data_IF_278205968357
#
_entry.id   IF_278205968357
#
_cell.length_a   1.000
_cell.length_b   1.000
_cell.length_c   1.000
_cell.angle_alpha   90.00
_cell.angle_beta   90.00
_cell.angle_gamma   90.00
#
_symmetry.space_group_name_H-M   'P 1'
#
loop_
_entity.id
_entity.type
_entity.pdbx_description
1 polymer ?
#
# COMPACT_ATOMS: atom_id res chain seq x y z
N UNK A 1 13.11 6.89 -10.04
CA UNK A 1 13.89 7.35 -8.89
C UNK A 1 14.62 6.50 -8.26
N UNK A 2 15.65 6.02 -7.46
CA UNK A 2 16.36 5.11 -6.16
C UNK A 2 15.72 5.10 -5.34
N UNK A 3 15.05 3.71 -4.72
CA UNK A 3 14.51 3.59 -3.52
C UNK A 3 15.13 4.45 -2.18
N UNK A 4 16.17 3.99 -2.45
CA UNK A 4 16.98 4.43 -0.93
C UNK A 4 16.75 5.82 -0.78
N UNK A 5 16.30 6.86 -1.90
CA UNK A 5 16.66 8.25 -1.82
C UNK A 5 15.21 8.96 -1.61
N UNK A 6 14.08 7.67 -1.65
CA UNK A 6 13.14 8.55 -1.49
C UNK A 6 12.27 8.31 0.02
N UNK A 7 13.25 7.39 0.95
CA UNK A 7 12.72 6.87 2.34
C UNK A 7 13.63 7.82 3.69
N UNK A 8 13.16 8.80 3.59
CA UNK A 8 13.70 9.69 4.76
C UNK A 8 14.22 9.56 6.14
N UNK A 9 15.75 9.21 5.87
CA UNK A 9 16.24 9.23 6.78
C UNK A 9 16.04 10.33 8.47
N UNK A 10 15.86 11.42 8.15
CA UNK A 10 15.44 12.91 8.93
C UNK A 10 13.89 12.57 9.03
N UNK A 11 13.46 12.02 8.84
CA UNK A 11 11.42 11.63 9.05
C UNK A 11 10.88 12.66 9.67
N UNK A 12 11.20 12.66 11.14
CA UNK A 12 10.97 13.61 12.20
C UNK A 12 10.97 15.10 11.99
N UNK A 13 12.07 15.62 11.65
CA UNK A 13 12.22 16.80 11.58
C UNK A 13 11.37 17.54 10.26
N UNK A 14 11.48 16.49 8.90
CA UNK A 14 10.89 16.98 7.74
C UNK A 14 9.07 16.75 8.07
N UNK A 15 8.65 16.17 8.94
CA UNK A 15 7.05 15.43 9.40
C UNK A 15 6.89 17.27 10.37
N UNK A 16 7.68 17.45 10.99
CA UNK A 16 7.65 18.82 12.10
C UNK A 16 7.42 19.64 11.20
N UNK A 17 8.22 19.94 10.28
CA UNK A 17 8.14 21.29 9.08
C UNK A 17 7.16 21.36 8.54
N UNK A 18 6.64 19.89 7.68
CA UNK A 18 5.44 19.83 7.17
C UNK A 18 4.00 20.15 7.64
N UNK A 19 3.89 20.10 8.89
CA UNK A 19 2.93 20.11 9.50
C UNK A 19 2.64 21.52 10.71
N UNK A 20 4.09 22.55 10.26
CA UNK A 20 3.96 23.85 11.06
C UNK A 20 4.74 23.89 12.42
N UNK A 21 4.86 23.09 12.66
CA UNK A 21 5.19 22.21 14.23
C UNK A 21 6.73 23.33 14.69
N UNK A 22 7.46 23.21 13.68
CA UNK A 22 8.98 23.45 13.56
C UNK A 22 8.96 25.26 13.88
N UNK A 23 9.31 26.02 15.27
CA UNK A 23 9.53 27.31 15.41
C UNK A 23 10.64 28.08 14.56
N UNK A 24 11.82 27.13 14.14
CA UNK A 24 13.13 27.97 13.40
C UNK A 24 13.33 28.45 11.81
N UNK A 25 11.42 27.85 11.45
CA UNK A 25 11.43 27.86 10.05
C UNK A 25 10.18 28.49 9.62
N UNK A 26 9.46 29.41 10.55
CA UNK A 26 7.98 29.49 10.05
C UNK A 26 8.09 30.76 8.97
N UNK A 27 8.58 30.64 7.94
CA UNK A 27 8.51 31.19 6.47
C UNK A 27 8.10 30.69 5.72
N UNK A 28 7.63 29.22 5.55
CA UNK A 28 7.16 28.54 4.73
C UNK A 28 5.53 28.90 4.04
N UNK A 29 5.21 29.55 3.44
CA UNK A 29 4.17 29.90 2.47
C UNK A 29 3.83 28.75 1.92
N UNK A 30 4.23 27.05 2.22
CA UNK A 30 4.21 26.39 1.54
C UNK A 30 3.78 25.36 1.78
N UNK A 31 4.07 25.13 3.43
CA UNK A 31 3.38 23.93 4.13
C UNK A 31 2.25 23.74 3.45
N UNK A 32 0.93 24.54 2.93
CA UNK A 32 -0.16 24.76 3.06
C UNK A 32 -0.48 23.67 1.79
N UNK A 33 0.65 22.91 0.96
CA UNK A 33 0.11 22.15 0.21
C UNK A 33 0.60 20.97 0.05
N UNK A 34 0.78 20.45 1.27
CA UNK A 34 1.31 19.07 1.32
C UNK A 34 -0.03 17.97 1.66
N UNK A 35 -0.22 16.91 1.40
CA UNK A 35 -0.96 15.55 1.46
C UNK A 35 -0.34 14.63 2.02
N UNK A 36 -0.66 13.88 3.39
CA UNK A 36 -0.02 13.09 3.93
C UNK A 36 -1.40 11.60 3.34
N UNK A 37 -0.45 10.95 3.05
CA UNK A 37 -1.67 9.73 2.44
C UNK A 37 -0.69 8.36 2.44
N UNK A 38 -1.02 8.03 3.72
CA UNK A 38 -0.83 6.44 4.36
C UNK A 38 -1.38 5.40 3.98
N UNK A 39 -0.65 4.26 3.26
CA UNK A 39 -1.43 3.10 2.39
C UNK A 39 -0.94 1.94 3.42
N UNK A 40 -1.42 0.68 3.01
CA UNK A 40 -0.90 -0.69 4.20
C UNK A 40 -1.61 -1.83 2.85
N UNK A 41 -0.87 -2.32 2.47
CA UNK A 41 -1.31 -4.06 1.85
C UNK A 41 -1.44 -4.45 2.88
N UNK A 42 -2.73 -5.88 2.96
CA UNK A 42 -2.90 -7.27 3.01
C UNK A 42 -3.22 -8.08 2.07
N UNK A 43 -2.54 -9.02 2.26
CA UNK A 43 -2.07 -10.34 1.36
C UNK A 43 -1.32 -10.17 -0.08
N UNK A 44 -0.48 -8.86 0.25
CA UNK A 44 0.03 -8.89 -1.05
C UNK A 44 0.61 -9.41 -1.61
N UNK A 45 0.91 -11.09 -1.52
CA UNK A 45 1.62 -11.70 -2.43
C UNK A 45 0.49 -12.63 -3.56
N UNK A 46 -1.04 -12.35 -2.90
CA UNK A 46 -2.39 -12.86 -4.11
C UNK A 46 -2.46 -11.90 -4.60
N UNK A 47 -1.86 -10.27 -4.45
CA UNK A 47 -1.88 -9.27 -4.96
C UNK A 47 -0.93 -9.56 -6.46
N UNK A 48 0.27 -9.25 -6.10
CA UNK A 48 1.42 -10.02 -7.00
C UNK A 48 0.86 -10.97 -7.78
N UNK A 49 0.51 -12.27 -7.55
CA UNK A 49 0.66 -13.68 -8.13
C UNK A 49 -0.71 -13.98 -8.83
N UNK A 50 -1.58 -13.09 -8.63
CA UNK A 50 -3.23 -13.38 -8.93
C UNK A 50 -3.91 -13.26 -9.94
N UNK A 51 -3.15 -12.22 -10.86
CA UNK A 51 -3.73 -11.98 -11.83
C UNK A 51 -3.03 -12.84 -13.22
N UNK A 52 -2.46 -13.94 -12.85
CA UNK A 52 -2.55 -14.84 -13.44
C UNK A 52 -2.79 -16.44 -13.49
N UNK A 53 -4.14 -15.92 -12.23
CA UNK A 53 -5.13 -17.33 -12.21
C UNK A 53 -6.50 -16.53 -11.89
N UNK A 54 -7.24 -17.79 -12.33
CA UNK A 54 -9.05 -17.48 -12.59
C UNK A 54 -9.39 -17.14 -10.73
N UNK A 55 -8.47 -17.86 -9.83
CA UNK A 55 -9.04 -17.16 -8.36
C UNK A 55 -9.31 -16.22 -8.22
N UNK A 56 -10.25 -15.89 -7.53
CA UNK A 56 -10.15 -13.72 -7.11
C UNK A 56 -9.16 -13.96 -6.24
N UNK A 57 -8.04 -13.22 -6.03
CA UNK A 57 -7.21 -13.06 -5.06
C UNK A 57 -7.96 -12.21 -3.68
N UNK A 58 -7.58 -12.62 -2.59
CA UNK A 58 -7.98 -11.96 -1.23
C UNK A 58 -6.84 -10.52 -0.95
N UNK A 59 -7.02 -9.69 -1.07
CA UNK A 59 -6.37 -8.71 -0.54
C UNK A 59 -7.02 -7.54 -0.22
N UNK A 60 -6.59 -7.10 0.95
CA UNK A 60 -7.05 -5.54 0.90
C UNK A 60 -5.73 -4.46 0.48
N UNK A 61 -6.15 -2.81 -0.12
CA UNK A 61 -5.06 -1.94 0.41
C UNK A 61 -6.34 -0.90 1.15
N UNK A 62 -5.81 -0.21 2.28
CA UNK A 62 -5.59 0.73 2.93
C UNK A 62 -5.26 2.32 2.26
N UNK A 63 -6.13 3.08 2.47
CA UNK A 63 -5.50 4.47 2.16
C UNK A 63 -6.50 5.63 3.01
N UNK A 64 -5.71 6.26 3.92
CA UNK A 64 -5.96 7.37 5.03
C UNK A 64 -5.38 8.31 4.80
N UNK A 65 -6.11 9.65 4.56
CA UNK A 65 -5.79 11.15 3.86
C UNK A 65 -5.44 11.74 4.87
N UNK A 66 -4.43 12.70 4.94
CA UNK A 66 -4.73 14.04 5.61
C UNK A 66 -4.44 15.13 4.74
N UNK A 67 -4.96 16.01 4.43
CA UNK A 67 -5.13 17.35 3.50
C UNK A 67 -4.64 18.13 4.59
N UNK A 68 -3.20 19.08 4.86
CA UNK A 68 -2.65 19.73 5.61
C UNK A 68 -3.57 21.20 5.76
N UNK A 69 -4.51 21.53 4.63
CA UNK A 69 -5.13 22.76 3.85
C UNK A 69 -6.69 22.42 4.93
N UNK A 70 -7.16 21.57 5.52
CA UNK A 70 -8.07 21.22 6.84
C UNK A 70 -7.37 21.89 8.34
N UNK A 71 -6.32 21.81 8.09
CA UNK A 71 -5.65 22.27 9.56
C UNK A 71 -5.68 23.69 9.89
N UNK A 72 -5.60 24.34 8.77
CA UNK A 72 -5.59 25.76 8.73
C UNK A 72 -6.58 26.39 8.93
N UNK A 73 -7.89 25.21 7.79
CA UNK A 73 -8.99 26.53 7.83
C UNK A 73 -10.33 25.95 8.65
N UNK A 74 -9.82 25.68 10.16
CA UNK A 74 -10.90 24.93 10.84
C UNK A 74 -10.97 25.88 11.87
N UNK A 75 -10.42 27.14 11.74
CA UNK A 75 -10.51 28.21 12.93
C UNK A 75 -12.04 28.60 13.56
N UNK A 76 -13.11 28.40 12.26
CA UNK A 76 -14.12 28.86 13.36
C UNK A 76 -15.31 27.16 13.51
N UNK A 77 -14.77 25.94 13.65
CA UNK A 77 -15.56 24.65 14.23
C UNK A 77 -14.40 23.79 14.06
N UNK A 78 -14.41 22.87 15.28
CA UNK A 78 -13.73 21.94 15.60
C UNK A 78 -13.92 20.60 15.09
N UNK A 79 -14.07 20.47 13.74
CA UNK A 79 -14.57 19.33 12.95
C UNK A 79 -13.24 18.51 13.33
N UNK A 80 -13.58 17.23 13.74
CA UNK A 80 -12.61 16.46 14.42
C UNK A 80 -12.63 15.75 13.24
N UNK A 81 -12.81 15.90 12.12
CA UNK A 81 -12.80 14.60 11.21
C UNK A 81 -11.75 15.58 9.94
N UNK A 82 -10.29 15.01 10.05
CA UNK A 82 -9.39 15.52 9.61
C UNK A 82 -8.90 14.40 8.74
N UNK A 83 -8.67 13.25 9.38
CA UNK A 83 -8.61 12.20 8.15
C UNK A 83 -9.73 11.11 7.91
N UNK A 84 -9.77 10.97 6.21
CA UNK A 84 -10.66 10.24 5.63
C UNK A 84 -9.86 9.09 4.89
N UNK A 85 -10.35 7.90 5.15
CA UNK A 85 -10.12 6.61 5.33
C UNK A 85 -10.98 5.97 4.42
N UNK A 86 -10.39 4.89 3.50
CA UNK A 86 -11.09 3.78 2.06
C UNK A 86 -10.36 2.75 2.52
N UNK A 87 -10.95 1.29 2.45
CA UNK A 87 -10.31 0.00 2.48
C UNK A 87 -11.06 -0.64 1.32
N UNK A 88 -9.81 -1.10 0.32
CA UNK A 88 -10.32 -1.43 -1.12
C UNK A 88 -10.45 -3.02 -0.76
N UNK A 89 -11.09 -4.09 -1.26
CA UNK A 89 -11.13 -5.37 -1.00
C UNK A 89 -11.58 -6.05 -2.08
N UNK A 90 -11.08 -7.68 -1.95
CA UNK A 90 -10.68 -8.28 -2.96
C UNK A 90 -11.11 -9.78 -2.60
N UNK A 91 -11.99 -10.87 -3.00
CA UNK A 91 -11.88 -11.91 -2.71
C UNK A 91 -13.43 -12.47 -2.70
N UNK A 92 -13.89 -13.43 -1.68
CA UNK A 92 -14.57 -14.14 -1.43
C UNK A 92 -15.74 -13.43 -0.93
N UNK A 93 -17.05 -13.46 -0.87
CA UNK A 93 -18.31 -12.81 -0.46
C UNK A 93 -17.89 -12.96 0.89
N UNK A 94 -17.78 -13.93 1.71
CA UNK A 94 -17.70 -14.89 3.02
C UNK A 94 -16.48 -13.64 3.29
N UNK A 95 -15.11 -13.67 2.39
CA UNK A 95 -14.04 -12.69 3.39
C UNK A 95 -14.34 -11.56 3.35
N UNK A 96 -14.73 -10.92 2.14
CA UNK A 96 -15.48 -9.53 2.16
C UNK A 96 -15.92 -8.79 3.22
N UNK A 97 -17.47 -9.69 3.86
CA UNK A 97 -17.76 -9.37 5.00
C UNK A 97 -17.70 -9.68 6.15
N UNK A 98 -16.55 -10.15 5.98
CA UNK A 98 -15.37 -10.32 7.43
C UNK A 98 -14.88 -9.16 7.41
N UNK A 99 -14.25 -8.88 6.40
CA UNK A 99 -13.51 -7.16 6.78
C UNK A 99 -14.82 -6.25 6.74
N UNK A 100 -15.95 -6.38 6.46
CA UNK A 100 -16.42 -4.67 6.08
C UNK A 100 -17.35 -4.46 8.31
N UNK A 101 -17.34 -6.23 8.54
CA UNK A 101 -17.74 -5.91 10.19
C UNK A 101 -16.38 -5.65 11.04
N UNK A 102 -15.14 -5.80 10.97
CA UNK A 102 -13.89 -5.45 11.08
C UNK A 102 -13.40 -4.08 10.85
N UNK A 103 -13.78 -3.39 9.66
CA UNK A 103 -13.52 -2.04 9.49
C UNK A 103 -14.06 -1.12 10.37
N UNK A 104 -14.01 -0.71 11.40
CA UNK A 104 -14.35 0.37 12.20
C UNK A 104 -14.77 1.54 11.69
N UNK A 105 -13.98 2.47 10.80
CA UNK A 105 -13.80 3.23 10.12
C UNK A 105 -13.16 3.77 8.94
N UNK A 106 -14.49 4.30 7.95
CA UNK A 106 -14.13 4.31 6.51
C UNK A 106 -15.46 3.72 5.62
N UNK A 107 -15.36 4.25 4.18
CA UNK A 107 -15.76 3.04 3.44
C UNK A 107 -15.00 2.17 2.65
N UNK A 108 -15.82 0.80 2.93
CA UNK A 108 -15.26 -0.40 2.21
C UNK A 108 -15.79 -0.49 0.77
N UNK A 109 -14.56 -0.10 -0.44
CA UNK A 109 -14.57 -0.60 -1.49
C UNK A 109 -14.43 -2.11 -2.13
N UNK A 110 -15.75 -2.74 -2.65
CA UNK A 110 -15.24 -3.86 -3.59
C UNK A 110 -14.42 -3.66 -4.92
N UNK A 111 -13.21 -4.45 -5.21
CA UNK A 111 -12.38 -4.50 -5.85
C UNK A 111 -12.90 -5.37 -6.73
N UNK A 112 -12.82 -6.17 -8.17
CA UNK A 112 -13.04 -6.69 -9.09
C UNK A 112 -11.64 -7.47 -9.54
N UNK A 113 -11.38 -6.46 -10.63
CA UNK A 113 -10.14 -6.39 -11.50
C UNK A 113 -9.06 -5.44 -10.67
N UNK A 114 -7.54 -5.54 -11.24
CA UNK A 114 -6.09 -4.95 -11.34
C UNK A 114 -6.39 -3.18 -11.56
N UNK A 115 -7.51 -3.52 -12.49
CA UNK A 115 -7.21 -2.05 -13.33
C UNK A 115 -8.52 -0.93 -12.59
N UNK A 116 -9.02 -1.74 -12.22
CA UNK A 116 -10.06 -1.36 -10.87
C UNK A 116 -9.20 -0.90 -9.32
N UNK A 117 -8.52 -1.57 -8.88
CA UNK A 117 -7.92 -0.83 -8.17
C UNK A 117 -6.82 -0.18 -8.40
N UNK A 118 -6.11 0.34 -9.33
CA UNK A 118 -5.60 1.17 -9.68
C UNK A 118 -6.21 2.60 -10.07
N UNK A 119 -7.16 2.18 -10.58
CA UNK A 119 -7.88 3.20 -10.64
C UNK A 119 -8.31 4.25 -10.06
N UNK A 120 -8.98 3.16 -8.39
CA UNK A 120 -9.26 3.75 -7.87
C UNK A 120 -7.95 4.58 -6.37
N UNK A 121 -7.06 4.14 -6.87
CA UNK A 121 -5.80 4.05 -5.86
C UNK A 121 -5.46 5.88 -6.87
N UNK A 122 -5.07 5.31 -7.76
CA UNK A 122 -4.87 7.47 -8.59
C UNK A 122 -6.01 8.18 -8.61
N UNK A 123 -7.32 8.02 -8.67
CA UNK A 123 -8.45 8.98 -8.00
C UNK A 123 -8.00 9.31 -6.68
N UNK A 124 -7.92 8.32 -5.86
CA UNK A 124 -8.16 8.72 -4.44
C UNK A 124 -6.70 9.39 -3.73
N UNK A 125 -5.62 9.98 -5.20
CA UNK A 125 -4.69 10.02 -4.30
C UNK A 125 -4.59 11.74 -5.10
N UNK A 126 -4.78 13.15 -4.59
CA UNK A 126 -4.73 14.18 -5.46
C UNK A 126 -3.22 14.67 -6.17
N UNK A 127 -2.84 13.71 -6.74
CA UNK A 127 -1.77 14.20 -7.67
C UNK A 127 -1.20 15.57 -8.18
N UNK A 128 -2.08 16.72 -8.02
CA UNK A 128 -2.09 17.98 -8.22
C UNK A 128 -1.33 18.50 -6.75
N UNK A 129 -1.33 17.68 -6.11
CA UNK A 129 -0.62 18.11 -4.90
C UNK A 129 0.78 17.35 -4.36
N UNK A 130 1.68 18.16 -3.19
CA UNK A 130 2.82 17.32 -3.12
C UNK A 130 2.37 16.60 -1.84
N UNK A 131 2.68 14.86 -2.50
CA UNK A 131 2.39 14.24 -1.67
C UNK A 131 3.46 13.78 -0.93
N UNK A 132 3.18 13.31 0.33
CA UNK A 132 4.09 12.25 1.81
C UNK A 132 3.10 11.03 1.68
N UNK A 133 3.98 10.00 1.43
CA UNK A 133 3.84 8.79 1.67
C UNK A 133 3.76 8.45 2.87
N UNK A 134 3.32 7.52 3.65
CA UNK A 134 3.55 7.18 4.53
C UNK A 134 3.04 5.83 4.99
N UNK A 135 3.33 5.06 5.63
CA UNK A 135 3.75 3.35 5.87
C UNK A 135 4.11 2.90 7.74
N UNK A 136 4.11 1.90 7.51
CA UNK A 136 4.55 1.15 8.43
C UNK A 136 5.45 -0.71 8.05
N UNK A 137 6.60 -0.07 8.21
CA UNK A 137 7.78 -0.98 7.49
C UNK A 137 7.46 -1.00 5.71
N UNK A 138 7.63 -0.13 5.60
CA UNK A 138 6.60 0.53 4.42
C UNK A 138 7.36 -0.12 2.89
N UNK A 139 8.66 -1.15 3.11
CA UNK A 139 9.47 -1.20 2.35
C UNK A 139 8.81 -2.57 1.20
N UNK A 140 7.74 -3.14 1.59
CA UNK A 140 6.96 -4.40 0.76
C UNK A 140 5.50 -3.34 0.54
N UNK A 141 5.14 -2.57 1.02
CA UNK A 141 3.85 -1.63 0.07
C UNK A 141 4.45 -0.95 -0.73
N UNK A 142 5.39 -0.74 -1.13
CA UNK A 142 6.01 0.21 -1.84
C UNK A 142 6.61 -0.31 -2.93
N UNK A 143 6.79 -1.73 -2.79
CA UNK A 143 7.44 -2.40 -4.15
C UNK A 143 5.98 -3.15 -4.65
N UNK A 144 5.15 -3.53 -3.90
CA UNK A 144 3.45 -3.40 -4.44
C UNK A 144 2.76 -2.58 -5.32
N UNK A 145 2.80 -1.04 -5.08
CA UNK A 145 2.74 0.08 -5.58
C UNK A 145 3.72 0.16 -7.14
N UNK A 146 4.72 -0.62 -7.11
CA UNK A 146 5.66 -0.60 -8.17
C UNK A 146 4.93 -1.39 -9.09
N UNK A 147 4.76 -2.64 -8.68
CA UNK A 147 4.16 -3.88 -9.23
C UNK A 147 2.81 -3.20 -9.73
N UNK A 148 1.84 -2.22 -9.08
CA UNK A 148 1.17 -1.81 -9.79
C UNK A 148 1.25 -1.15 -10.89
N UNK A 149 2.11 -0.59 -11.14
CA UNK A 149 2.59 0.64 -12.33
C UNK A 149 2.49 1.89 -11.50
N UNK A 150 1.98 2.05 -9.78
CA UNK A 150 1.58 3.35 -9.48
C UNK A 150 3.10 4.48 -9.72
N UNK A 151 2.28 5.40 -10.23
CA UNK A 151 3.40 6.35 -10.59
C UNK A 151 3.75 7.30 -8.91
N UNK A 152 4.98 6.61 -8.82
CA UNK A 152 6.10 7.28 -7.57
C UNK A 152 6.86 8.21 -7.68
N UNK A 153 7.19 9.02 -9.04
CA UNK A 153 7.74 9.69 -9.48
C UNK A 153 7.23 11.22 -9.60
N UNK A 154 5.91 11.08 -9.74
CA UNK A 154 4.94 12.53 -9.98
C UNK A 154 4.59 12.84 -8.46
N UNK A 155 4.20 14.25 -8.26
CA UNK A 155 3.93 14.75 -7.24
C UNK A 155 4.64 14.03 -5.61
N UNK A 156 4.96 12.77 -5.58
CA UNK A 156 5.52 12.50 -4.65
C UNK A 156 6.89 13.24 -3.55
N UNK A 157 6.59 13.68 -2.70
CA UNK A 157 7.47 14.44 -2.46
C UNK A 157 8.82 13.66 -1.00
N UNK A 158 8.17 12.62 -0.37
CA UNK A 158 8.78 12.37 0.92
C UNK A 158 8.09 10.75 0.96
N UNK A 159 8.72 9.39 1.23
CA UNK A 159 8.20 8.48 2.45
C UNK A 159 8.59 8.55 3.40
N UNK A 160 7.61 8.70 4.74
CA UNK A 160 7.78 8.34 6.11
C UNK A 160 7.77 6.78 6.20
N UNK A 161 8.43 6.10 6.95
CA UNK A 161 8.21 5.04 7.42
C UNK A 161 8.09 4.91 8.94
N UNK A 162 6.92 4.86 9.57
CA UNK A 162 6.55 4.85 10.68
C UNK A 162 7.48 4.21 11.67
N UNK A 163 7.51 2.92 11.02
CA UNK A 163 8.68 2.00 12.17
C UNK A 163 10.52 2.68 12.04
N UNK A 164 10.56 3.24 10.88
CA UNK A 164 12.16 3.98 11.11
C UNK A 164 12.10 5.04 11.85
N UNK A 165 11.10 5.99 12.21
CA UNK A 165 11.05 7.24 12.89
C UNK A 165 10.91 6.94 13.98
N UNK A 166 9.97 5.76 14.34
CA UNK A 166 10.05 5.04 15.96
C UNK A 166 11.39 4.38 16.59
N UNK A 167 11.90 4.10 15.47
CA UNK A 167 13.20 3.49 16.11
C UNK A 167 14.48 4.54 16.48
N UNK A 168 14.01 5.46 15.16
CA UNK A 168 15.15 6.92 15.80
C UNK A 168 14.85 7.82 16.57
N UNK A 169 13.84 7.70 17.39
CA UNK A 169 13.28 8.21 18.22
C UNK A 169 13.37 7.60 20.01
N UNK A 170 12.66 6.28 19.72
CA UNK A 170 12.75 5.45 20.52
C UNK A 170 14.41 4.78 21.19
N UNK A 171 15.23 4.77 20.00
CA UNK A 171 16.08 3.85 20.21
C UNK A 171 15.55 2.35 20.36
N UNK A 172 14.44 2.00 19.88
CA UNK A 172 14.02 0.40 20.08
C UNK A 172 14.22 0.00 18.50
N UNK A 173 14.27 -1.29 18.49
CA UNK A 173 14.90 -2.54 17.68
C UNK A 173 13.11 -2.09 16.99
N UNK A 174 12.87 -3.16 15.96
CA UNK A 174 11.54 -3.31 14.71
C UNK A 174 11.01 -3.19 15.83
N UNK A 175 9.84 -2.65 16.05
CA UNK A 175 8.23 -2.06 16.63
C UNK A 175 7.69 -2.71 15.47
N UNK A 176 6.38 -3.69 15.86
CA UNK A 176 5.09 -4.09 15.30
C UNK A 176 4.24 -2.92 15.41
N UNK A 177 3.25 -2.35 14.40
CA UNK A 177 2.50 -1.06 14.35
C UNK A 177 1.44 -1.48 15.92
N UNK A 178 1.52 -2.39 16.22
CA UNK A 178 0.89 -2.73 17.67
C UNK A 178 0.93 -2.66 18.83
N UNK A 179 2.47 -2.47 18.85
CA UNK A 179 3.59 -2.13 19.74
C UNK A 179 3.71 -0.46 20.08
N UNK A 180 4.06 0.16 18.86
CA UNK A 180 4.33 1.40 18.54
C UNK A 180 2.76 2.34 18.85
N UNK A 181 1.58 1.44 18.77
CA UNK A 181 0.19 2.40 19.07
C UNK A 181 0.49 1.98 20.76
N UNK A 182 0.35 0.99 21.21
CA UNK A 182 0.61 1.01 22.99
C UNK A 182 1.40 1.57 23.47
N UNK A 183 2.58 2.11 22.60
CA UNK A 183 3.87 3.02 23.55
C UNK A 183 3.60 4.38 23.07
N UNK A 184 2.90 4.33 22.40
CA UNK A 184 2.25 6.41 21.82
C UNK A 184 0.71 6.22 22.49
N UNK A 185 0.66 5.22 23.42
CA UNK A 185 -1.40 5.91 24.11
C UNK A 185 -2.09 5.28 23.33
N UNK A 186 -2.00 5.35 22.14
CA UNK A 186 -3.25 5.58 21.08
C UNK A 186 -3.95 3.95 21.03
N UNK A 187 -5.37 4.32 21.71
CA UNK A 187 -5.85 3.06 21.79
C UNK A 187 -6.46 2.56 19.74
N UNK A 188 -6.53 1.56 19.88
CA UNK A 188 -6.93 0.80 18.66
C UNK A 188 -8.04 -0.52 19.01
N UNK A 189 -8.45 -0.82 17.59
CA UNK A 189 -8.85 -2.12 17.41
C UNK A 189 -8.81 -2.60 16.39
N UNK A 190 -8.86 -4.27 15.91
CA UNK A 190 -9.11 -4.75 14.59
C UNK A 190 -8.20 -4.53 13.68
N UNK A 191 -7.03 -4.63 14.37
CA UNK A 191 -5.75 -4.84 13.24
C UNK A 191 -5.97 -5.76 12.52
N UNK A 192 -4.82 -5.91 10.83
CA UNK A 192 -5.24 -6.72 10.14
C UNK A 192 -6.28 -6.43 9.15
N UNK A 193 -6.89 -4.68 8.60
CA UNK A 193 -7.62 -4.72 7.96
C UNK A 193 -7.10 -3.56 7.28
N UNK A 194 -6.28 -3.36 6.22
CA UNK A 194 -5.57 -2.29 5.48
C UNK A 194 -6.15 -1.04 5.89
N UNK A 195 -7.10 -0.60 5.72
CA UNK A 195 -7.53 0.71 5.82
C UNK A 195 -7.45 1.24 7.54
N UNK A 196 -7.56 0.53 8.22
CA UNK A 196 -7.21 0.47 9.29
C UNK A 196 -5.67 0.44 9.87
N UNK A 197 -5.39 -0.56 9.80
CA UNK A 197 -4.09 0.33 9.62
C UNK A 197 -3.01 1.33 8.71
N UNK A 198 -3.73 1.34 7.75
CA UNK A 198 -3.13 2.78 7.27
C UNK A 198 -3.15 3.99 8.06
N UNK A 199 -4.75 3.96 8.89
CA UNK A 199 -5.20 4.95 9.46
C UNK A 199 -4.25 5.44 11.00
N UNK A 200 -4.09 3.73 11.56
CA UNK A 200 -3.42 3.91 12.69
C UNK A 200 -2.02 4.68 12.67
N UNK A 201 -1.13 3.89 11.35
CA UNK A 201 0.02 4.37 10.97
C UNK A 201 -0.23 5.61 10.62
N UNK A 202 -0.97 6.52 10.27
CA UNK A 202 -1.10 7.97 9.79
C UNK A 202 -1.05 8.56 11.37
N UNK A 203 -1.90 8.13 11.80
CA UNK A 203 -1.82 8.43 13.61
C UNK A 203 -0.86 8.55 14.41
N UNK A 204 -0.53 7.09 14.36
CA UNK A 204 1.36 7.37 15.06
C UNK A 204 2.43 8.23 14.71
N UNK A 205 2.13 8.21 13.06
CA UNK A 205 3.13 9.09 12.55
C UNK A 205 2.74 10.70 13.25
N UNK A 206 1.66 11.18 13.37
CA UNK A 206 0.91 12.42 13.28
C UNK A 206 1.64 12.84 15.21
N UNK A 207 1.00 11.47 15.94
CA UNK A 207 1.56 11.97 17.35
C UNK A 207 3.00 11.74 17.85
N UNK A 208 4.02 11.47 16.90
CA UNK A 208 5.50 11.34 17.13
C UNK A 208 5.65 12.40 16.62
N UNK A 209 4.83 13.49 15.79
CA UNK A 209 5.37 14.65 15.79
C UNK A 209 5.20 15.55 16.45
N UNK A 210 4.33 15.42 17.77
CA UNK A 210 3.66 16.74 18.25
C UNK A 210 4.59 15.87 19.99
N UNK A 211 4.88 14.73 20.40
CA UNK A 211 5.32 14.25 21.41
C UNK A 211 6.47 15.20 21.97
N UNK A 212 7.54 16.06 20.98
CA UNK A 212 8.27 17.09 21.46
C UNK A 212 8.27 18.15 20.94
N UNK A 213 7.01 18.42 20.66
CA UNK A 213 7.25 19.86 20.50
C UNK A 213 6.60 20.69 21.63
N UNK A 214 7.20 21.53 22.01
CA UNK A 214 6.46 22.86 22.96
C UNK A 214 5.80 23.56 22.42
N UNK A 215 4.00 23.60 23.07
CA UNK A 215 3.15 24.56 22.62
C UNK A 215 3.91 26.04 22.89
N UNK A 216 3.50 26.76 21.61
CA UNK A 216 3.85 27.92 21.69
C UNK A 216 2.20 28.99 21.00
N UNK A 217 2.23 30.17 20.75
CA UNK A 217 0.80 30.67 20.88
C UNK A 217 0.64 30.46 19.15
N UNK A 218 1.75 30.13 18.08
CA UNK A 218 1.94 29.84 17.11
C UNK A 218 1.39 28.26 16.63
N UNK A 219 1.34 27.44 17.70
CA UNK A 219 1.33 26.18 16.92
C UNK A 219 0.29 25.23 18.05
N UNK A 220 -0.31 26.22 19.04
CA UNK A 220 -1.09 25.19 19.79
C UNK A 220 -2.54 24.91 19.48
N UNK A 221 -2.69 25.64 18.46
CA UNK A 221 -3.55 25.40 17.96
C UNK A 221 -3.88 23.86 16.92
N UNK A 222 -3.05 24.34 16.30
CA UNK A 222 -2.02 22.91 15.20
C UNK A 222 -2.02 21.48 15.79
N UNK A 223 -1.22 21.39 17.08
CA UNK A 223 -0.69 20.42 18.27
C UNK A 223 -2.27 20.40 18.21
N UNK A 224 -3.19 20.66 18.92
CA UNK A 224 -4.57 20.64 19.46
C UNK A 224 -5.35 19.64 18.44
N UNK A 225 -5.48 20.21 17.04
CA UNK A 225 -6.19 19.43 15.93
C UNK A 225 -5.49 18.26 15.23
N UNK A 226 -4.52 18.21 15.66
CA UNK A 226 -3.17 17.30 15.21
C UNK A 226 -4.13 15.75 16.48
N UNK A 227 -3.83 16.32 17.93
CA UNK A 227 -3.98 15.08 18.89
C UNK A 227 -5.53 14.90 18.84
N UNK A 228 -6.34 15.51 18.64
CA UNK A 228 -7.78 15.33 18.13
C UNK A 228 -8.28 15.05 16.37
N UNK A 229 -7.01 14.90 15.91
CA UNK A 229 -7.45 14.17 14.67
C UNK A 229 -8.47 12.57 14.69
N UNK A 230 -9.51 12.45 14.78
CA UNK A 230 -10.97 11.58 14.47
C UNK A 230 -10.86 11.82 12.99
N UNK A 231 -11.32 10.40 12.67
CA UNK A 231 -11.53 9.81 11.21
C UNK A 231 -13.40 10.71 10.94
N UNK A 232 -13.26 11.27 9.60
CA UNK A 232 -14.27 11.96 8.92
C UNK A 232 -15.52 10.29 8.36
N UNK A 233 -16.11 10.32 9.32
CA UNK A 233 -17.49 9.55 8.33
C UNK A 233 -17.57 9.74 6.94
N UNK A 234 -17.39 9.01 5.81
CA UNK A 234 -17.50 9.30 4.58
C UNK A 234 -18.83 9.40 4.34
N UNK A 235 -19.16 10.97 4.00
CA UNK A 235 -20.64 10.89 3.64
C UNK A 235 -21.02 11.02 1.73
N UNK A 236 -21.47 10.82 1.24
CA UNK A 236 -22.21 10.41 0.09
C UNK A 236 -22.08 11.39 -0.81
N UNK A 237 -22.38 12.56 0.08
CA UNK A 237 -22.15 13.89 -0.81
C UNK A 237 -20.52 14.53 -1.90
N UNK A 238 -20.10 14.10 -0.83
CA UNK A 238 -18.41 14.24 -1.24
C UNK A 238 -18.16 13.55 -2.80
N UNK A 239 -19.18 12.17 -3.02
CA UNK A 239 -18.98 11.51 -4.39
C UNK A 239 -19.82 12.30 -5.54
N UNK A 240 -20.64 13.29 -5.23
CA UNK A 240 -21.06 14.11 -6.21
C UNK A 240 -20.47 15.41 -6.33
N UNK A 241 -19.27 15.74 -5.91
CA UNK A 241 -18.58 16.57 -6.19
C UNK A 241 -17.53 16.37 -6.77
N UNK A 242 -17.09 15.31 -6.73
CA UNK A 242 -15.84 14.76 -7.68
C UNK A 242 -16.31 14.09 -9.42
N UNK A 243 -17.69 13.52 -8.94
CA UNK A 243 -18.33 12.86 -10.45
C UNK A 243 -18.82 13.73 -11.00
N UNK A 244 -19.25 15.15 -10.32
CA UNK A 244 -19.57 16.43 -11.43
C UNK A 244 -18.20 17.22 -11.86
N UNK A 245 -17.08 17.02 -11.04
CA UNK A 245 -16.18 17.87 -11.26
C UNK A 245 -15.56 17.04 -12.68
N UNK A 246 -15.95 15.24 -12.77
CA UNK A 246 -15.12 14.24 -13.84
C UNK A 246 -16.16 14.50 -15.34
N UNK A 247 -17.15 14.86 -14.85
CA UNK A 247 -18.46 15.27 -16.30
C UNK A 247 -18.30 16.14 -17.16
N UNK A 248 -17.38 17.29 -16.13
CA UNK A 248 -16.84 18.55 -17.10
C UNK A 248 -15.89 18.75 -18.24
N UNK A 249 -15.27 17.36 -17.67
CA UNK A 249 -13.70 17.41 -18.71
C UNK A 249 -14.50 17.18 -20.45
N UNK A 250 -14.19 18.17 -21.32
CA UNK A 250 -14.74 18.01 -22.16
C UNK A 250 -14.23 16.82 -23.03
N UNK A 251 -14.72 16.08 -23.91
CA UNK A 251 -15.69 14.82 -24.40
C UNK A 251 -14.84 15.52 -25.88
N UNK A 252 -13.82 14.99 -26.34
CA UNK A 252 -13.69 15.04 -27.86
C UNK A 252 -14.57 14.26 -28.55
N UNK A 253 -15.60 15.02 -29.11
CA UNK A 253 -16.68 14.44 -30.13
C UNK A 253 -16.02 14.08 -31.50
N UNK A 254 -15.75 12.91 -31.90
CA UNK A 254 -15.31 12.79 -33.35
C UNK A 254 -16.53 11.95 -33.45
N UNK A 255 -17.72 13.05 -34.70
CA UNK A 255 -18.38 12.20 -35.32
C UNK A 255 -18.05 12.32 -36.76
N UNK A 256 -18.11 10.77 -36.89
CA UNK A 256 -18.49 10.29 -38.16
C UNK A 256 -19.69 9.26 -38.14
N UNK A 257 -20.61 9.68 -38.81
CA UNK A 257 -22.12 8.84 -39.05
C UNK A 257 -21.72 8.12 -40.58
N UNK A 258 -21.97 6.79 -40.50
CA UNK A 258 -22.58 6.16 -41.71
C UNK A 258 -23.74 5.36 -41.37
N UNK A 259 -24.65 5.64 -41.74
CA UNK A 259 -25.86 4.73 -41.73
C UNK A 259 -26.21 3.41 -43.19
N UNK A 260 -27.14 2.62 -42.42
CA UNK A 260 -27.31 1.88 -43.71
C UNK A 260 -28.83 0.95 -43.03
N UNK A 261 -29.49 0.35 -43.85
CA UNK A 261 -30.96 0.08 -43.20
C UNK A 261 -31.45 -0.93 -42.88
N UNK A 262 -32.47 -0.91 -42.69
CA UNK A 262 -33.58 -2.29 -41.66
C UNK A 262 -33.76 -3.12 -43.12
N UNK A 263 -34.00 -4.03 -42.75
CA UNK A 263 -34.36 -5.09 -43.04
C UNK A 263 -35.71 -6.08 -41.97
N UNK A 264 -36.57 -6.17 -42.45
CA UNK A 264 -37.77 -6.84 -41.31
C UNK A 264 -38.18 -8.44 -41.95
N UNK A 265 -38.36 -9.24 -40.96
CA UNK A 265 -39.01 -10.54 -41.46
C UNK A 265 -39.52 -10.62 -40.48
N UNK A 266 -41.10 -11.26 -40.24
CA UNK A 266 -41.72 -11.84 -39.50
C UNK A 266 -41.01 -13.34 -39.50
N UNK A 267 -41.68 -14.06 -38.89
CA UNK A 267 -43.03 -14.76 -37.87
C UNK A 267 -42.89 -15.73 -36.75
N UNK A 268 -43.75 -16.02 -36.09
CA UNK A 268 -43.87 -17.15 -35.65
C UNK A 268 -44.02 -18.33 -35.28
N UNK A 269 -43.76 -18.59 -34.01
CA UNK A 269 -45.37 -19.54 -33.27
C UNK A 269 -44.39 -20.38 -32.34
N UNK A 270 -45.11 -20.57 -30.95
CA UNK A 270 -45.72 -21.46 -30.56
C UNK A 270 -44.40 -23.37 -30.20
N UNK A 271 -44.32 -22.80 -28.65
CA UNK A 271 -44.94 -24.18 -27.79
C UNK A 271 -44.37 -24.68 -26.67
N UNK A 272 -44.76 -25.37 -25.90
CA UNK A 272 -45.06 -25.31 -24.56
C UNK A 272 -43.88 -26.27 -24.23
N UNK A 273 -43.08 -26.91 -22.64
CA UNK A 273 -41.99 -27.52 -22.61
C UNK A 273 -41.60 -27.41 -20.82
N UNK A 274 -42.63 -28.06 -20.34
CA UNK A 274 -41.75 -28.61 -18.54
C UNK A 274 -40.82 -29.17 -18.92
N UNK A 275 -39.34 -28.70 -17.88
CA UNK A 275 -38.51 -29.66 -17.70
C UNK A 275 -37.81 -29.49 -16.25
N UNK A 276 -38.31 -30.24 -15.09
CA UNK A 276 -37.55 -29.84 -14.17
C UNK A 276 -36.13 -31.10 -14.50
N UNK A 277 -35.28 -30.94 -13.58
CA UNK A 277 -34.74 -31.75 -12.47
C UNK A 277 -33.03 -30.66 -12.50
N UNK A 278 -32.17 -30.79 -11.80
CA UNK A 278 -30.81 -30.71 -11.49
C UNK A 278 -30.90 -29.59 -10.59
N UNK A 279 -30.78 -29.58 -9.51
CA UNK A 279 -30.22 -28.77 -8.27
C UNK A 279 -28.64 -29.19 -8.69
N UNK A 280 -27.50 -28.02 -8.88
CA UNK A 280 -26.24 -28.57 -8.82
C UNK A 280 -25.54 -27.96 -7.58
N UNK A 281 -25.17 -28.76 -6.74
CA UNK A 281 -24.96 -28.46 -5.40
C UNK A 281 -23.36 -28.35 -5.51
N UNK A 282 -22.87 -26.86 -5.72
CA UNK A 282 -21.54 -26.44 -5.48
C UNK A 282 -21.17 -26.74 -4.20
N UNK A 283 -20.56 -27.69 -4.45
CA UNK A 283 -19.50 -27.94 -3.01
C UNK A 283 -18.26 -26.87 -3.28
N UNK A 284 -17.94 -25.52 -3.01
CA UNK A 284 -16.91 -24.95 -2.45
C UNK A 284 -16.01 -25.67 -1.43
N UNK A 285 -15.23 -26.66 -1.53
CA UNK A 285 -14.59 -27.39 -1.34
C UNK A 285 -12.97 -26.33 -0.90
N UNK A 286 -13.18 -25.33 -0.03
CA UNK A 286 -12.45 -24.12 0.30
C UNK A 286 -11.59 -24.59 1.25
N UNK A 287 -10.38 -25.04 1.25
CA UNK A 287 -9.67 -25.48 2.36
C UNK A 287 -9.03 -24.22 2.76
N UNK A 288 -9.40 -23.95 4.26
CA UNK A 288 -8.87 -23.21 4.87
C UNK A 288 -7.20 -23.11 5.23
N UNK A 289 -6.06 -22.38 5.00
CA UNK A 289 -4.88 -23.02 5.12
C UNK A 289 -4.92 -22.18 6.70
N UNK A 290 -4.97 -23.37 7.80
CA UNK A 290 -4.74 -23.27 9.27
C UNK A 290 -3.74 -22.12 9.52
N UNK A 291 -4.18 -20.58 10.17
CA UNK A 291 -3.26 -19.95 11.20
C UNK A 291 -2.97 -21.03 12.02
N UNK A 292 -1.56 -21.01 11.70
CA UNK A 292 -0.91 -21.67 12.63
C UNK A 292 -0.16 -21.04 13.78
N UNK A 293 -0.99 -20.60 15.27
CA UNK A 293 -0.76 -20.07 16.10
C UNK A 293 0.33 -21.14 16.45
N UNK A 294 1.30 -20.33 16.53
CA UNK A 294 2.67 -20.51 17.68
C UNK A 294 2.36 -20.11 18.99
N UNK A 295 2.22 -21.10 19.94
CA UNK A 295 1.80 -20.53 21.31
C UNK A 295 3.42 -20.72 21.49
N UNK A 296 4.23 -19.39 21.59
CA UNK A 296 5.46 -19.66 22.95
C UNK A 296 5.10 -20.14 24.13
N UNK A 297 5.70 -21.51 24.14
CA UNK A 297 6.24 -22.51 25.67
C UNK A 297 7.40 -22.38 25.32
N UNK A 298 8.14 -21.47 27.02
CA UNK A 298 9.45 -21.06 27.04
C UNK A 298 9.55 -22.25 27.45
N UNK A 299 11.34 -22.87 26.95
CA UNK A 299 12.38 -23.58 27.63
C UNK A 299 12.13 -25.40 26.91
N UNK A 300 12.93 -25.38 26.07
CA UNK A 300 13.69 -26.20 25.58
C UNK A 300 15.09 -25.86 24.21
N UNK A 301 16.27 -25.67 25.06
CA UNK A 301 17.44 -25.95 23.93
C UNK A 301 17.77 -27.67 23.63
N UNK A 302 17.07 -27.72 22.21
CA UNK A 302 17.65 -28.97 21.88
C UNK A 302 18.76 -28.44 20.21
N UNK A 303 19.86 -28.84 20.54
CA UNK A 303 21.00 -28.95 19.09
C UNK A 303 20.68 -29.23 17.76
N UNK A 304 20.71 -28.29 17.00
CA UNK A 304 20.53 -28.91 15.27
C UNK A 304 21.48 -29.81 14.54
N UNK A 305 20.07 -30.64 14.25
CA UNK A 305 21.05 -31.98 13.67
C UNK A 305 21.09 -31.63 12.00
N UNK A 306 22.82 -31.77 11.61
CA UNK A 306 22.82 -31.37 10.26
C UNK A 306 22.18 -32.27 9.37
N UNK A 307 21.46 -32.12 8.63
CA UNK A 307 20.74 -33.01 6.71
C UNK A 307 22.14 -32.57 6.01
N UNK A 308 22.76 -33.72 5.79
CA UNK A 308 23.48 -33.70 4.56
C UNK A 308 22.87 -35.36 3.66
N UNK A 309 22.70 -35.56 2.35
CA UNK A 309 22.19 -36.51 1.90
C UNK A 309 20.77 -36.42 0.60
N UNK A 310 21.61 -35.63 -0.56
CA UNK A 310 20.96 -36.08 -1.96
C UNK A 310 19.94 -37.06 -2.37
N UNK A 311 18.73 -36.59 -3.13
CA UNK A 311 18.11 -37.21 -4.08
C UNK A 311 18.37 -37.15 -5.58
N UNK A 312 18.00 -38.06 -6.61
CA UNK A 312 18.96 -38.25 -7.59
C UNK A 312 17.96 -37.69 -8.93
N UNK A 313 18.46 -37.34 -9.39
CA UNK A 313 17.90 -36.70 -11.20
C UNK A 313 17.59 -37.53 -12.04
N UNK A 314 16.24 -36.76 -12.38
CA UNK A 314 15.33 -37.47 -13.79
C UNK A 314 16.02 -36.30 -15.05
N UNK A 315 16.56 -37.11 -15.95
CA UNK A 315 16.82 -36.31 -17.19
C UNK A 315 15.89 -36.00 -18.13
N UNK A 316 15.69 -35.23 -18.57
CA UNK A 316 14.79 -34.56 -19.87
C UNK A 316 15.83 -34.05 -21.54
N UNK A 317 15.93 -34.64 -22.65
CA UNK A 317 16.59 -34.61 -23.25
C UNK A 317 16.32 -33.08 -24.03
N UNK A 318 17.37 -32.70 -24.67
CA UNK A 318 17.25 -31.57 -25.54
C UNK A 318 17.92 -32.01 -26.87
N UNK A 319 17.45 -31.77 -28.11
CA UNK A 319 17.53 -32.03 -29.26
C UNK A 319 19.28 -31.27 -29.54
N UNK A 320 20.05 -32.04 -30.38
CA UNK A 320 21.55 -31.79 -30.97
C UNK A 320 21.36 -30.41 -31.62
N UNK A 321 22.23 -28.66 -31.11
CA UNK A 321 22.44 -28.04 -32.20
C UNK A 321 23.80 -28.09 -33.46
N UNK A 322 23.81 -28.02 -34.34
CA UNK A 322 25.08 -28.29 -35.06
C UNK A 322 25.79 -27.25 -35.24
N UNK A 323 27.42 -27.80 -34.70
CA UNK A 323 29.02 -26.84 -35.01
C UNK A 323 28.70 -26.00 -36.50
N UNK A 324 29.15 -25.16 -36.27
CA UNK A 324 30.01 -23.85 -37.06
C UNK A 324 30.66 -22.81 -36.59
N UNK A 325 31.58 -23.32 -36.66
CA UNK A 325 33.12 -21.90 -36.55
C UNK A 325 33.15 -21.13 -35.53
N UNK A 326 34.11 -21.00 -35.28
CA UNK A 326 35.13 -19.92 -34.49
C UNK A 326 35.49 -18.63 -34.54
N UNK A 327 35.27 -18.08 -34.19
CA UNK A 327 36.33 -16.67 -34.06
C UNK A 327 35.91 -15.34 -33.25
N UNK A 328 36.98 -15.26 -31.74
CA UNK A 328 37.13 -13.84 -31.12
C UNK A 328 35.87 -14.14 -29.93
N UNK A 329 36.33 -14.16 -28.79
CA UNK A 329 35.40 -13.96 -27.53
C UNK A 329 36.58 -13.38 -26.53
N UNK A 330 36.06 -12.01 -26.19
CA UNK A 330 36.13 -11.01 -24.90
C UNK A 330 35.45 -11.68 -24.16
N UNK A 331 36.00 -11.08 -22.67
CA UNK A 331 35.51 -12.00 -21.77
C UNK A 331 33.91 -11.38 -21.49
N UNK A 332 32.85 -12.10 -21.19
CA UNK A 332 31.54 -11.24 -20.93
C UNK A 332 31.45 -12.03 -19.08
N UNK A 333 31.77 -11.58 -18.69
CA UNK A 333 30.72 -11.18 -17.34
C UNK A 333 29.35 -11.80 -17.23
N UNK A 334 29.20 -12.85 -16.30
CA UNK A 334 28.18 -13.61 -16.32
C UNK A 334 27.00 -12.83 -15.49
N UNK A 335 26.09 -12.06 -16.41
CA UNK A 335 25.13 -11.41 -14.96
C UNK A 335 24.61 -11.93 -13.91
N UNK A 336 24.61 -13.38 -13.86
CA UNK A 336 24.44 -13.92 -12.07
C UNK A 336 25.66 -13.59 -10.97
N UNK A 337 26.94 -12.77 -11.96
CA UNK A 337 27.78 -12.31 -10.76
C UNK A 337 27.32 -10.80 -10.42
N UNK A 338 26.66 -10.21 -10.90
CA UNK A 338 26.20 -8.57 -11.13
C UNK A 338 24.93 -8.67 -9.41
N UNK A 339 24.58 -9.77 -9.74
CA UNK A 339 22.94 -10.00 -8.51
C UNK A 339 23.99 -10.47 -7.25
N UNK A 340 25.00 -11.01 -7.53
CA UNK A 340 25.59 -11.54 -5.87
C UNK A 340 26.31 -10.04 -5.55
N UNK A 341 26.86 -9.46 -6.27
CA UNK A 341 27.56 -8.72 -5.87
C UNK A 341 27.02 -7.60 -5.20
N UNK A 342 25.49 -7.37 -5.58
CA UNK A 342 24.56 -6.02 -5.20
C UNK A 342 23.69 -7.02 -3.87
N UNK A 343 23.83 -8.20 -3.63
CA UNK A 343 23.04 -8.76 -2.40
C UNK A 343 24.42 -8.78 -1.26
N UNK A 344 25.58 -8.98 -1.07
CA UNK A 344 26.95 -9.16 -0.91
C UNK A 344 26.94 -7.39 -0.55
N UNK A 345 26.77 -6.02 -1.23
CA UNK A 345 27.11 -4.53 -0.95
C UNK A 345 25.64 -4.61 -0.04
N UNK A 346 24.63 -4.98 -0.37
CA UNK A 346 23.35 -4.51 0.27
C UNK A 346 23.84 -5.06 2.01
N UNK A 347 24.23 -6.34 1.97
CA UNK A 347 24.27 -7.42 2.97
C UNK A 347 25.52 -6.42 3.93
N UNK A 348 26.99 -6.52 3.31
CA UNK A 348 27.69 -5.28 4.32
C UNK A 348 27.42 -3.99 4.20
N UNK A 349 26.33 -2.89 3.95
CA UNK A 349 25.93 -1.60 4.50
C UNK A 349 24.92 -2.38 5.54
N UNK A 350 24.14 -3.06 5.49
CA UNK A 350 23.24 -3.55 6.46
C UNK A 350 24.16 -3.80 8.31
N UNK A 351 25.38 -4.70 7.77
CA UNK A 351 26.03 -4.88 8.74
C UNK A 351 26.64 -3.98 9.69
N UNK A 352 26.68 -2.93 8.86
CA UNK A 352 28.24 -1.55 9.33
C UNK A 352 29.46 -2.36 9.52
N UNK A 353 29.90 -3.17 8.34
CA UNK A 353 31.42 -3.94 7.74
C UNK A 353 31.27 -2.59 7.01
N UNK A 354 32.58 -1.57 7.32
CA UNK A 354 34.20 -0.95 6.52
C UNK A 354 35.20 -2.11 6.37
N UNK A 355 35.72 -2.13 5.31
CA UNK A 355 36.42 -2.62 4.48
C UNK A 355 37.41 -1.10 4.37
N UNK A 356 38.66 -1.40 5.34
CA UNK A 356 39.21 -0.11 4.90
C UNK A 356 40.57 -0.80 3.98
N UNK A 357 40.18 -0.42 1.93
CA UNK A 357 41.03 -0.46 1.46
C UNK A 357 42.03 0.28 1.24
N UNK A 358 43.10 -0.51 2.05
CA UNK A 358 44.87 0.32 2.04
C UNK A 358 44.93 0.35 0.25
N UNK A 359 44.96 1.69 -0.46
CA UNK A 359 45.31 1.76 -1.68
C UNK A 359 47.15 1.50 -1.64
N UNK A 360 47.46 0.38 -2.22
CA UNK A 360 48.99 0.77 -2.48
C UNK A 360 48.91 -0.34 -3.73
#
# INVERSE_FOLDING_TARGET
MKLGHIVMKKGLPFLQHCLGLDLETANFANADNIVFVAIDFENQRALTQAFETPIRPRFQLGIAILDTKNLISSSSSYSSNLITVRNYVSGSKKYRSKIQKKFISGETVQIQRREDLVTHLNNSIPRTRKIVLVGHSFMMDLLTLRHLNFDLDTSIVAVLDTQLIAHNIMKCSTISLKALLTKLEIPFENLHVGGQDAYFALRALLKMATQNCVPSENNEAAIGMILNARFVPFSEESNQAQVFAQEQSPRFVTATAKAHPRLKTSSAEAAAGRTKVAAEAETDGEVDPQEGGLAINEGNIVKEKKWDEALPGARIPYPPMTIADSRSLEPHHSLLSLGLLLVLDFLRRLLGIFTIVEKD
#
